data_IF_873279028301
#
_entry.id   IF_873279028301
#
_cell.length_a   1.000
_cell.length_b   1.000
_cell.length_c   1.000
_cell.angle_alpha   90.00
_cell.angle_beta   90.00
_cell.angle_gamma   90.00
#
_symmetry.space_group_name_H-M   'P 1'
#
loop_
_entity.id
_entity.type
_entity.pdbx_description
1 polymer ?
#
# COMPACT_ATOMS: atom_id res chain seq x y z
N UNK A 1 7.75 -1.79 -23.61
CA UNK A 1 7.42 -2.71 -21.93
C UNK A 1 5.94 -2.50 -21.33
N UNK A 2 4.91 -3.02 -21.50
CA UNK A 2 3.49 -2.42 -21.08
C UNK A 2 3.79 -2.83 -19.65
N UNK A 3 2.59 -2.34 -19.04
CA UNK A 3 2.75 -2.79 -17.54
C UNK A 3 2.04 -3.35 -16.85
N UNK A 4 1.51 -3.96 -17.54
CA UNK A 4 0.89 -5.62 -17.84
C UNK A 4 1.70 -6.68 -17.68
N UNK A 5 3.00 -6.23 -17.71
CA UNK A 5 4.22 -7.78 -17.47
C UNK A 5 4.75 -8.04 -16.12
N UNK A 6 4.49 -6.59 -15.28
CA UNK A 6 5.00 -6.78 -14.03
C UNK A 6 3.95 -7.55 -13.21
N UNK A 7 3.16 -6.94 -13.34
CA UNK A 7 1.97 -7.33 -12.49
C UNK A 7 1.78 -9.34 -12.95
N UNK A 8 1.86 -9.59 -13.71
CA UNK A 8 1.82 -10.84 -14.04
C UNK A 8 3.01 -11.69 -13.84
N UNK A 9 4.09 -11.38 -13.28
CA UNK A 9 5.20 -11.71 -12.53
C UNK A 9 5.07 -12.47 -10.81
N UNK A 10 3.99 -11.26 -10.20
CA UNK A 10 3.88 -11.22 -8.72
C UNK A 10 2.79 -12.56 -9.05
N UNK A 11 2.11 -13.44 -10.02
CA UNK A 11 0.93 -14.29 -9.93
C UNK A 11 1.61 -15.19 -8.88
N UNK A 12 0.42 -15.34 -7.68
CA UNK A 12 0.81 -16.36 -6.89
C UNK A 12 1.24 -16.50 -5.97
N UNK A 13 2.05 -14.97 -5.13
CA UNK A 13 2.79 -13.95 -4.45
C UNK A 13 1.48 -14.25 -3.09
N UNK A 14 2.33 -14.49 -2.15
CA UNK A 14 1.68 -14.76 -0.76
C UNK A 14 2.04 -13.69 -0.23
N UNK A 15 0.89 -13.19 0.55
CA UNK A 15 0.94 -11.99 1.51
C UNK A 15 2.40 -11.83 2.35
N UNK A 16 2.75 -12.79 3.02
CA UNK A 16 3.96 -12.81 4.51
C UNK A 16 4.99 -12.69 3.11
N UNK A 17 4.99 -13.03 2.36
CA UNK A 17 6.13 -13.16 1.44
C UNK A 17 6.29 -11.53 0.49
N UNK A 18 5.22 -11.08 0.43
CA UNK A 18 5.55 -9.34 -0.01
C UNK A 18 5.58 -8.36 0.77
N UNK A 19 5.11 -8.79 2.53
CA UNK A 19 5.23 -8.00 3.34
C UNK A 19 6.53 -7.61 3.84
N UNK A 20 7.45 -9.30 4.08
CA UNK A 20 8.92 -9.17 4.26
C UNK A 20 9.88 -8.86 3.51
N UNK A 21 9.38 -9.22 1.82
CA UNK A 21 10.20 -8.54 1.05
C UNK A 21 10.30 -7.14 0.83
N UNK A 22 9.13 -6.15 1.00
CA UNK A 22 9.32 -4.58 0.60
C UNK A 22 9.79 -4.55 2.28
N UNK A 23 9.70 -5.25 3.74
CA UNK A 23 10.46 -4.96 4.72
C UNK A 23 12.24 -4.64 4.62
N UNK A 24 12.57 -5.82 3.98
CA UNK A 24 13.73 -6.24 3.21
C UNK A 24 14.82 -4.99 2.49
N UNK A 25 13.66 -4.76 1.45
CA UNK A 25 14.26 -3.36 0.88
C UNK A 25 14.10 -2.17 1.29
N UNK A 26 13.15 -2.05 2.27
CA UNK A 26 13.18 -0.92 3.07
C UNK A 26 14.54 -0.74 4.04
N UNK A 27 14.70 -1.88 4.59
CA UNK A 27 15.52 -1.64 5.60
C UNK A 27 16.77 -1.72 4.70
N UNK A 28 17.32 -2.09 3.65
CA UNK A 28 18.26 -1.88 3.29
C UNK A 28 18.46 -0.42 2.40
N UNK A 29 17.50 0.59 2.06
CA UNK A 29 17.59 1.61 1.57
C UNK A 29 18.29 2.85 2.28
N UNK A 30 18.94 3.92 1.94
CA UNK A 30 19.36 4.95 2.53
C UNK A 30 18.07 5.76 2.22
N UNK A 31 17.05 5.92 2.56
CA UNK A 31 15.84 6.91 2.68
C UNK A 31 14.72 6.11 3.28
N UNK A 32 13.93 7.28 3.67
CA UNK A 32 12.57 6.91 4.41
C UNK A 32 11.85 5.91 3.63
N UNK A 33 11.78 6.01 2.54
CA UNK A 33 11.08 5.30 1.58
C UNK A 33 11.48 4.06 1.22
N UNK A 34 10.47 3.09 0.59
CA UNK A 34 10.86 2.14 -0.99
C UNK A 34 11.62 2.50 -1.95
N UNK A 35 12.38 2.10 -2.25
CA UNK A 35 13.05 2.63 -3.99
C UNK A 35 11.86 1.72 -4.57
N UNK A 36 11.84 3.09 -5.95
CA UNK A 36 11.05 2.94 -7.07
C UNK A 36 10.46 2.11 -8.08
N UNK A 37 11.34 0.99 -7.65
CA UNK A 37 11.37 -1.08 -8.02
C UNK A 37 10.26 -1.50 -7.02
N UNK A 38 9.89 -1.32 -6.01
CA UNK A 38 9.27 -1.34 -5.21
C UNK A 38 7.40 -1.66 -5.35
N UNK A 39 7.29 -0.61 -6.13
CA UNK A 39 5.88 -0.07 -6.88
C UNK A 39 4.98 -0.96 -6.79
N UNK A 40 5.66 -2.37 -7.64
CA UNK A 40 4.18 -3.37 -8.14
C UNK A 40 3.99 -4.30 -6.95
N UNK A 41 5.41 -4.20 -5.90
CA UNK A 41 4.91 -5.30 -4.81
C UNK A 41 4.24 -4.19 -3.89
N UNK A 42 4.48 -3.09 -3.80
CA UNK A 42 3.17 -2.26 -3.02
C UNK A 42 2.32 -2.35 -3.26
N UNK A 43 1.64 -2.16 -4.89
CA UNK A 43 0.33 -2.14 -5.11
C UNK A 43 0.20 -3.49 -4.93
N UNK A 44 0.61 -4.55 -5.34
CA UNK A 44 0.19 -5.98 -5.27
C UNK A 44 0.09 -6.53 -3.64
N UNK A 45 0.38 -5.73 -2.38
CA UNK A 45 0.13 -6.05 -0.79
C UNK A 45 -1.09 -5.38 -0.82
N UNK A 46 -1.33 -4.20 -1.35
CA UNK A 46 -2.21 -3.46 -0.82
C UNK A 46 -3.54 -3.93 -1.30
N UNK A 47 -3.50 -4.56 -2.86
CA UNK A 47 -4.63 -5.07 -3.61
C UNK A 47 -5.09 -6.23 -2.69
N UNK A 48 -3.98 -7.36 -1.92
CA UNK A 48 -4.56 -8.05 -1.49
C UNK A 48 -5.29 -7.91 -0.26
N UNK A 49 -4.65 -6.29 0.69
CA UNK A 49 -5.62 -5.71 1.77
C UNK A 49 -6.78 -5.46 1.57
N UNK A 50 -6.58 -4.87 0.36
CA UNK A 50 -8.42 -4.11 -0.29
C UNK A 50 -9.00 -5.36 -0.56
N UNK A 51 -8.89 -6.46 -0.68
CA UNK A 51 -9.41 -7.95 -1.54
C UNK A 51 -9.79 -9.05 -0.13
N UNK A 52 -9.41 -8.53 0.91
CA UNK A 52 -9.17 -9.50 1.89
C UNK A 52 -8.55 -11.02 1.33
N UNK A 53 -7.64 -10.71 0.59
CA UNK A 53 -6.96 -12.29 -0.19
C UNK A 53 -5.62 -12.15 0.52
N UNK A 54 -5.26 -13.48 0.60
CA UNK A 54 -3.67 -13.74 1.06
C UNK A 54 -2.80 -14.18 -0.17
N UNK A 55 -3.10 -14.66 -1.44
CA UNK A 55 -2.33 -14.71 -2.42
C UNK A 55 -2.94 -13.75 -3.72
N UNK A 56 -1.59 -13.29 -4.36
CA UNK A 56 -2.28 -12.42 -5.22
C UNK A 56 -2.63 -13.05 -6.26
N UNK A 57 -3.10 -12.58 -7.52
CA UNK A 57 -4.12 -13.04 -8.45
C UNK A 57 -4.17 -11.48 -9.19
N UNK A 58 -3.16 -11.45 -10.62
CA UNK A 58 -3.33 -10.23 -11.37
C UNK A 58 -4.38 -9.98 -12.32
N UNK A 59 -5.35 -11.01 -12.02
CA UNK A 59 -6.80 -11.01 -13.08
C UNK A 59 -7.96 -10.49 -11.63
N UNK A 60 -7.72 -10.45 -10.50
CA UNK A 60 -8.43 -9.95 -9.35
C UNK A 60 -7.77 -8.26 -9.99
N UNK A 61 -6.49 -8.41 -9.67
CA UNK A 61 -5.87 -6.84 -9.43
C UNK A 61 -6.42 -5.90 -10.81
N UNK A 62 -6.53 -6.84 -11.92
CA UNK A 62 -6.83 -6.11 -12.81
C UNK A 62 -8.61 -5.50 -12.95
N UNK A 63 -9.25 -6.71 -12.61
CA UNK A 63 -10.97 -6.27 -12.15
C UNK A 63 -11.23 -5.12 -11.28
N UNK A 64 -10.46 -4.78 -10.10
CA UNK A 64 -10.57 -3.91 -9.48
C UNK A 64 -9.89 -3.00 -9.70
N UNK A 65 -8.49 -2.86 -10.68
CA UNK A 65 -8.58 -1.20 -11.24
C UNK A 65 -9.39 -0.77 -11.95
N UNK A 66 -9.71 -1.74 -13.10
CA UNK A 66 -10.87 -1.60 -13.58
C UNK A 66 -12.34 -0.89 -13.55
N UNK A 67 -12.58 -1.58 -12.26
CA UNK A 67 -13.93 -0.72 -11.54
C UNK A 67 -13.80 0.61 -11.07
N UNK A 68 -12.40 0.97 -10.44
CA UNK A 68 -11.75 2.10 -10.24
C UNK A 68 -11.74 3.38 -11.10
N UNK A 69 -11.20 3.05 -12.42
CA UNK A 69 -10.97 3.58 -13.30
C UNK A 69 -11.62 4.45 -13.63
N UNK A 70 -12.86 4.70 -14.04
CA UNK A 70 -13.86 5.10 -14.00
C UNK A 70 -14.01 7.14 -13.20
N UNK A 71 -13.73 6.44 -11.48
CA UNK A 71 -14.13 7.10 -10.73
C UNK A 71 -12.90 7.94 -10.54
N UNK A 72 -11.53 7.46 -10.47
CA UNK A 72 -10.67 7.92 -10.10
C UNK A 72 -9.94 8.97 -11.04
N UNK A 73 -10.33 10.45 -10.71
CA UNK A 73 -9.88 11.04 -11.81
C UNK A 73 -8.51 12.11 -11.06
N UNK A 74 -7.70 12.35 -12.66
CA UNK A 74 -6.12 13.14 -11.46
C UNK A 74 -6.48 14.17 -10.66
N UNK A 75 -7.63 15.04 -10.76
CA UNK A 75 -8.19 16.01 -9.76
C UNK A 75 -8.12 15.55 -8.38
N UNK A 76 -9.09 14.47 -8.71
CA UNK A 76 -9.25 13.72 -7.24
C UNK A 76 -7.91 12.94 -6.84
N UNK A 77 -6.94 11.92 -7.34
CA UNK A 77 -6.11 12.07 -6.79
C UNK A 77 -5.29 12.80 -6.49
N UNK A 78 -5.02 13.97 -7.48
CA UNK A 78 -4.51 15.23 -6.52
C UNK A 78 -4.77 15.62 -4.98
N UNK A 79 -6.17 15.44 -4.60
CA UNK A 79 -6.68 16.35 -3.53
C UNK A 79 -6.25 15.37 -2.57
N UNK A 80 -6.60 13.77 -3.20
CA UNK A 80 -6.49 12.62 -1.73
C UNK A 80 -4.73 12.57 -1.46
N UNK A 81 -4.10 12.64 -2.42
CA UNK A 81 -2.14 12.65 -2.39
C UNK A 81 -1.80 14.15 -1.41
N UNK A 82 -3.14 15.44 -1.27
CA UNK A 82 -2.56 16.61 -0.56
C UNK A 82 -2.60 16.21 0.84
N UNK A 83 -3.77 15.13 1.18
CA UNK A 83 -4.01 14.88 2.61
C UNK A 83 -3.25 13.28 3.11
N UNK A 84 -2.73 12.67 2.06
CA UNK A 84 -1.77 11.32 2.35
C UNK A 84 -0.96 11.87 3.54
N UNK A 85 -0.75 11.02 4.41
CA UNK A 85 0.70 11.03 5.29
C UNK A 85 1.62 10.57 4.06
N UNK A 86 2.99 11.76 4.03
CA UNK A 86 4.01 11.60 3.73
C UNK A 86 4.57 10.33 4.25
N UNK A 87 5.74 9.63 2.87
CA UNK A 87 6.60 8.49 3.44
C UNK A 87 7.22 9.31 4.47
N UNK A 88 8.06 8.64 5.06
CA UNK A 88 8.90 8.66 6.51
C UNK A 88 7.82 8.80 7.78
N UNK A 89 6.33 9.18 7.42
CA UNK A 89 5.57 9.65 8.48
C UNK A 89 5.68 8.62 9.44
N UNK A 90 5.57 8.66 11.03
CA UNK A 90 5.60 7.41 11.86
C UNK A 90 4.01 7.31 12.21
N UNK A 91 3.34 6.97 12.31
CA UNK A 91 1.58 6.37 12.59
C UNK A 91 1.29 5.18 13.43
N UNK A 92 0.49 5.62 13.63
CA UNK A 92 -0.18 4.25 15.22
C UNK A 92 -0.55 3.23 14.41
N UNK A 93 -0.66 2.23 14.02
CA UNK A 93 -1.87 1.01 13.38
C UNK A 93 -3.44 1.34 14.57
N UNK A 94 -4.23 1.41 14.50
CA UNK A 94 -5.26 1.61 14.87
C UNK A 94 -5.48 -0.07 15.10
N UNK A 95 -6.05 -0.83 16.50
CA UNK A 95 -6.12 -2.08 16.95
C UNK A 95 -5.13 -2.81 17.21
N UNK A 96 -3.78 -2.70 17.11
CA UNK A 96 -2.17 -3.17 17.27
C UNK A 96 -1.95 -2.06 18.10
N UNK A 97 -0.86 -2.70 18.73
CA UNK A 97 -0.22 -2.35 20.57
C UNK A 97 1.34 -1.89 19.37
N UNK A 98 1.30 -1.27 18.19
CA UNK A 98 2.28 -1.07 17.50
C UNK A 98 2.33 0.29 17.07
N UNK A 99 3.21 1.00 16.67
CA UNK A 99 3.42 1.90 16.05
C UNK A 99 4.52 1.46 14.12
N UNK A 100 3.93 2.02 13.23
CA UNK A 100 4.61 2.10 12.37
C UNK A 100 5.36 3.29 11.68
N UNK A 101 6.20 3.26 10.25
CA UNK A 101 6.28 4.47 9.14
C UNK A 101 5.80 3.92 8.10
N UNK A 102 5.07 4.98 7.65
CA UNK A 102 4.64 5.07 6.17
C UNK A 102 5.87 5.01 5.24
N UNK A 103 6.11 3.48 4.29
CA UNK A 103 6.93 3.91 3.26
C UNK A 103 6.70 3.85 2.08
N UNK A 104 5.49 3.87 1.54
CA UNK A 104 5.00 3.93 0.37
C UNK A 104 3.48 4.07 0.57
N UNK A 105 2.61 4.94 -0.15
CA UNK A 105 1.41 4.74 -0.94
C UNK A 105 0.84 5.07 -1.97
N UNK A 106 -0.50 4.90 -2.26
CA UNK A 106 -1.20 4.97 -3.33
C UNK A 106 -2.68 5.61 -2.96
N UNK A 107 -3.48 5.63 -4.02
CA UNK A 107 -5.12 6.53 -4.05
C UNK A 107 -5.78 5.30 -4.99
N UNK A 108 -6.61 4.72 -4.30
CA UNK A 108 -7.57 3.73 -4.50
C UNK A 108 -9.00 3.80 -3.89
N UNK A 109 -9.88 2.49 -4.34
CA UNK A 109 -11.25 2.82 -3.56
C UNK A 109 -11.22 1.97 -2.88
N UNK A 110 -11.90 1.75 -1.49
CA UNK A 110 -12.79 0.63 -0.97
C UNK A 110 -13.72 0.17 -2.08
N UNK A 111 -14.07 -1.37 -2.34
CA UNK A 111 -15.49 -1.87 -2.54
C UNK A 111 -16.24 -1.15 -1.48
N UNK A 112 -17.13 -0.49 -1.94
CA UNK A 112 -18.30 -0.06 -1.03
C UNK A 112 -18.44 1.38 -0.80
N UNK A 113 -16.89 1.87 -1.00
CA UNK A 113 -17.01 3.67 -0.20
C UNK A 113 -17.32 4.11 -1.48
N UNK A 114 -17.91 5.59 -1.58
CA UNK A 114 -17.90 6.15 -2.39
C UNK A 114 -17.18 7.51 -2.82
N UNK A 115 -15.68 7.53 -1.83
CA UNK A 115 -14.69 8.12 -2.62
C UNK A 115 -13.41 7.31 -2.46
N UNK A 116 -12.35 7.97 -2.78
CA UNK A 116 -11.02 7.34 -3.24
C UNK A 116 -9.98 7.65 -1.84
N UNK A 117 -9.50 6.69 -1.01
CA UNK A 117 -8.66 7.24 0.15
C UNK A 117 -7.22 6.94 -0.38
N UNK A 118 -6.37 6.93 0.62
CA UNK A 118 -4.86 6.64 0.32
C UNK A 118 -4.37 5.59 1.09
N UNK A 119 -3.60 4.82 0.53
CA UNK A 119 -4.10 3.30 0.93
C UNK A 119 -2.38 3.31 1.12
N UNK A 120 -1.79 3.04 2.40
CA UNK A 120 -0.45 2.74 2.99
C UNK A 120 0.42 1.48 2.59
N UNK A 121 1.12 1.34 2.39
CA UNK A 121 2.53 0.01 3.13
C UNK A 121 3.36 1.01 4.26
N UNK A 122 3.13 0.35 5.01
CA UNK A 122 3.53 0.65 7.08
C UNK A 122 4.22 -0.22 6.94
N UNK A 123 5.60 0.01 7.12
CA UNK A 123 6.26 -0.87 8.19
C UNK A 123 6.55 -1.13 9.25
N UNK A 124 6.66 -2.18 10.02
CA UNK A 124 6.49 -2.32 11.36
C UNK A 124 8.29 -3.12 12.19
N UNK A 125 9.18 -2.31 11.99
CA UNK A 125 10.59 -3.02 12.76
C UNK A 125 10.69 -4.06 13.73
N UNK A 126 9.40 -4.22 14.07
CA UNK A 126 9.42 -4.84 15.73
C UNK A 126 9.11 -6.29 15.53
N UNK A 127 8.06 -6.33 13.97
CA UNK A 127 7.46 -7.58 13.54
C UNK A 127 8.33 -7.51 12.38
N UNK A 128 8.92 -6.97 11.68
CA UNK A 128 9.83 -7.42 10.30
C UNK A 128 9.35 -7.28 9.26
N UNK A 129 8.47 -6.53 8.67
CA UNK A 129 7.24 -6.69 7.86
C UNK A 129 6.93 -4.96 7.48
N UNK A 130 6.46 -4.95 6.18
CA UNK A 130 5.80 -4.21 5.55
C UNK A 130 4.23 -4.58 5.89
N UNK A 131 3.03 -3.89 6.22
CA UNK A 131 1.64 -4.32 5.97
C UNK A 131 0.91 -3.39 5.04
N UNK A 132 -0.07 -3.49 4.55
CA UNK A 132 -0.67 -2.72 3.62
C UNK A 132 -2.17 -2.00 5.01
N UNK A 133 -2.24 -0.99 4.85
CA UNK A 133 -3.52 -0.32 5.57
C UNK A 133 -4.17 0.30 4.67
N UNK A 134 -5.36 0.73 5.00
CA UNK A 134 -6.50 2.08 4.77
C UNK A 134 -6.33 3.10 5.43
N UNK A 135 -6.58 4.02 5.06
CA UNK A 135 -6.34 5.26 5.60
C UNK A 135 -7.33 5.64 7.02
N UNK A 136 -8.19 4.67 7.32
CA UNK A 136 -9.18 4.74 8.58
C UNK A 136 -8.13 4.01 9.46
N UNK A 137 -7.57 3.10 9.08
CA UNK A 137 -6.99 2.01 9.96
C UNK A 137 -5.59 2.79 11.10
N UNK A 138 -4.88 3.54 10.43
CA UNK A 138 -3.63 4.54 10.92
C UNK A 138 -4.07 5.83 11.24
N UNK A 139 -3.07 6.59 12.41
CA UNK A 139 -3.19 7.81 13.05
C UNK A 139 -2.32 8.66 13.18
N UNK A 140 -2.15 9.88 12.91
CA UNK A 140 -0.55 10.59 13.28
C UNK A 140 -0.38 10.22 14.60
N UNK A 141 0.80 9.83 14.72
CA UNK A 141 1.94 9.67 16.50
C UNK A 141 1.50 11.31 16.28
N UNK A 142 1.94 11.88 17.22
CA UNK A 142 1.52 13.30 17.51
C UNK A 142 3.13 13.27 17.84
N UNK A 143 3.87 14.63 17.59
CA UNK A 143 5.10 14.39 17.44
C UNK A 143 5.49 15.47 19.32
N UNK A 144 5.58 14.63 19.76
CA UNK A 144 6.01 15.16 21.11
C UNK A 144 7.70 15.97 21.32
#
# INVERSE_FOLDING_TARGET
>A
MGPHGVADRLAGAQRDVLERTLYRMWASADGPGLPVEAGPLVQALICLRRMGHDVYRPAAHRTLLGAESPFLSPNLAAQVSYVAFPVGSRVQVLGATGSGVVVAWFVGYSPGDSCPAPWYAVCDARLTRCRAHGADEIEAMAIC
#
